data_IF_540821449272
#
_entry.id   IF_540821449272
#
_cell.length_a   1.000
_cell.length_b   1.000
_cell.length_c   1.000
_cell.angle_alpha   90.00
_cell.angle_beta   90.00
_cell.angle_gamma   90.00
#
_symmetry.space_group_name_H-M   'P 1'
#
loop_
_entity.id
_entity.type
_entity.pdbx_description
1 polymer ?
#
# COMPACT_ATOMS: atom_id res chain seq x y z
N UNK A 1 30.18 -26.41 -5.31
CA UNK A 1 29.72 -24.34 -4.55
C UNK A 1 28.87 -23.82 -5.42
N UNK A 2 27.60 -23.25 -4.97
CA UNK A 2 26.28 -23.11 -5.11
C UNK A 2 26.04 -22.04 -5.63
N UNK A 3 25.72 -21.11 -6.99
CA UNK A 3 25.65 -19.97 -6.80
C UNK A 3 24.38 -19.48 -6.18
N UNK A 4 23.24 -20.17 -5.66
CA UNK A 4 22.36 -19.90 -5.50
C UNK A 4 22.40 -19.19 -3.79
N UNK A 5 23.48 -20.20 -3.18
CA UNK A 5 23.81 -19.10 -2.15
C UNK A 5 24.23 -17.34 -2.63
N UNK A 6 24.64 -17.26 -3.54
CA UNK A 6 25.43 -15.95 -3.80
C UNK A 6 24.06 -15.25 -4.18
N UNK A 7 23.37 -15.75 -5.15
CA UNK A 7 21.85 -14.87 -5.34
C UNK A 7 21.15 -14.51 -4.38
N UNK A 8 20.92 -15.00 -3.25
CA UNK A 8 20.51 -14.15 -2.27
C UNK A 8 21.44 -13.29 -1.37
N UNK A 9 22.06 -13.56 -1.25
CA UNK A 9 23.55 -12.24 -0.95
C UNK A 9 23.60 -11.25 -1.81
N UNK A 10 23.63 -10.99 -3.08
CA UNK A 10 23.39 -10.02 -3.82
C UNK A 10 22.16 -9.42 -4.54
N UNK A 11 20.81 -9.93 -3.19
CA UNK A 11 19.90 -9.32 -3.70
C UNK A 11 19.80 -8.16 -3.62
N UNK A 12 19.23 -6.62 -3.34
CA UNK A 12 19.45 -5.47 -2.74
C UNK A 12 18.43 -5.48 -1.97
N UNK A 13 19.04 -5.31 -0.55
CA UNK A 13 18.62 -5.25 0.91
C UNK A 13 17.35 -3.97 0.68
N UNK A 14 15.87 -4.18 0.82
CA UNK A 14 14.91 -3.33 1.23
C UNK A 14 15.02 -2.55 1.66
N UNK A 15 15.09 -1.47 1.57
CA UNK A 15 15.32 0.04 3.29
C UNK A 15 13.93 0.12 2.78
N UNK A 16 12.84 0.44 3.86
CA UNK A 16 11.56 0.99 3.59
C UNK A 16 11.45 2.50 4.13
N UNK A 17 10.88 2.95 2.83
CA UNK A 17 10.95 4.79 2.94
C UNK A 17 10.18 5.41 4.12
N UNK A 18 10.57 6.01 4.63
CA UNK A 18 9.41 6.29 5.59
C UNK A 18 8.38 7.86 5.31
N UNK A 19 7.07 7.11 5.49
CA UNK A 19 6.31 8.17 5.71
C UNK A 19 6.68 9.51 6.45
N UNK A 20 5.85 10.45 5.79
CA UNK A 20 6.20 11.68 6.49
C UNK A 20 4.43 11.89 7.92
N UNK A 21 4.17 10.77 7.72
CA UNK A 21 2.98 10.47 8.62
C UNK A 21 4.06 10.74 10.48
N UNK A 22 4.96 9.59 10.10
CA UNK A 22 5.99 9.13 11.11
C UNK A 22 6.20 10.62 11.96
N UNK A 23 6.19 11.86 11.35
CA UNK A 23 6.69 12.38 12.06
C UNK A 23 5.20 13.20 13.01
N UNK A 24 4.47 12.55 12.56
CA UNK A 24 2.77 12.99 13.46
C UNK A 24 3.30 12.82 15.23
N UNK A 25 2.84 13.46 15.89
CA UNK A 25 2.91 13.48 17.47
C UNK A 25 2.00 12.26 17.88
N UNK A 26 3.07 11.34 18.57
CA UNK A 26 2.63 9.69 18.98
C UNK A 26 2.43 8.94 18.01
N UNK A 27 3.17 9.32 16.83
CA UNK A 27 3.33 8.05 15.58
C UNK A 27 4.84 7.12 16.40
N UNK A 28 4.01 5.69 16.19
CA UNK A 28 4.60 4.72 16.49
C UNK A 28 5.00 3.51 15.16
N UNK A 29 6.31 3.49 14.78
CA UNK A 29 6.83 2.81 13.92
C UNK A 29 5.92 1.17 14.11
N UNK A 30 5.93 1.02 12.57
CA UNK A 30 5.75 -0.74 12.58
C UNK A 30 6.68 -1.20 12.29
N UNK A 31 6.91 -2.27 12.64
CA UNK A 31 7.99 -3.19 11.73
C UNK A 31 7.15 -4.22 10.62
N UNK A 32 8.47 -5.15 10.23
CA UNK A 32 7.89 -6.22 9.30
C UNK A 32 7.68 -5.41 7.94
N UNK A 33 6.13 -6.04 6.94
CA UNK A 33 6.46 -5.06 5.82
C UNK A 33 5.25 -4.22 5.61
N UNK A 34 5.12 -3.56 7.31
CA UNK A 34 4.64 -2.52 7.13
C UNK A 34 5.79 -1.37 7.85
N UNK A 35 7.02 -1.43 7.56
CA UNK A 35 7.84 -0.72 8.03
C UNK A 35 7.84 0.43 7.12
N UNK A 36 8.07 1.43 7.65
CA UNK A 36 8.08 2.74 7.53
C UNK A 36 6.98 3.35 7.36
N UNK A 37 5.97 2.95 7.72
CA UNK A 37 4.63 4.00 8.44
C UNK A 37 4.42 3.50 10.13
N UNK A 38 3.64 4.17 10.14
CA UNK A 38 3.07 4.26 11.75
C UNK A 38 2.04 2.98 11.97
N UNK A 39 2.83 2.03 13.34
CA UNK A 39 1.46 0.86 13.77
C UNK A 39 0.11 1.73 14.48
N UNK A 40 0.41 2.93 15.61
CA UNK A 40 -0.34 3.67 15.47
C UNK A 40 -0.37 4.90 15.80
N UNK A 41 -0.73 6.27 16.54
CA UNK A 41 -0.22 7.17 16.57
C UNK A 41 -0.60 7.46 17.88
N UNK A 42 -0.66 6.67 18.56
CA UNK A 42 -0.60 7.08 19.79
C UNK A 42 -1.56 5.86 20.98
N UNK A 43 -2.73 6.16 20.62
CA UNK A 43 -4.11 5.43 21.16
C UNK A 43 -4.33 4.44 20.12
N UNK A 44 -4.27 3.24 19.71
CA UNK A 44 -4.62 1.99 18.84
C UNK A 44 -5.98 1.96 19.01
N UNK A 45 -6.63 2.03 20.21
CA UNK A 45 -8.12 1.38 20.62
C UNK A 45 -9.19 3.14 20.32
N UNK A 46 -8.36 4.25 20.31
CA UNK A 46 -9.55 5.23 20.03
C UNK A 46 -8.99 5.36 18.86
N UNK A 47 -8.42 4.71 17.50
CA UNK A 47 -8.13 4.90 16.17
C UNK A 47 -8.72 3.22 15.68
N UNK A 48 -9.02 2.62 16.09
CA UNK A 48 -9.70 1.60 15.62
C UNK A 48 -11.38 1.68 15.97
N UNK A 49 -11.63 2.62 16.61
CA UNK A 49 -13.43 2.83 17.07
C UNK A 49 -13.81 3.78 16.42
N UNK A 50 -12.86 4.68 15.52
CA UNK A 50 -12.89 5.81 14.94
C UNK A 50 -13.18 5.12 13.37
N UNK A 51 -12.21 4.54 12.99
CA UNK A 51 -12.34 3.59 11.86
C UNK A 51 -13.81 2.45 11.71
N UNK A 52 -14.02 2.37 12.63
CA UNK A 52 -15.57 1.44 12.94
C UNK A 52 -16.49 2.33 12.62
N UNK A 53 -16.29 3.64 13.24
CA UNK A 53 -17.76 4.52 13.08
C UNK A 53 -17.74 5.07 11.68
N UNK A 54 -16.35 5.01 11.02
CA UNK A 54 -16.44 5.67 9.81
C UNK A 54 -16.59 5.04 8.68
N UNK A 55 -18.03 4.58 8.30
CA UNK A 55 -18.74 3.69 7.45
C UNK A 55 -18.93 4.57 6.09
N UNK A 56 -17.73 4.93 5.54
CA UNK A 56 -17.95 5.92 4.09
C UNK A 56 -18.96 7.16 4.59
N UNK A 57 -18.89 7.52 5.85
CA UNK A 57 -20.18 9.01 6.30
C UNK A 57 -19.80 10.04 5.77
N UNK A 58 -20.60 10.78 4.99
CA UNK A 58 -20.44 12.08 4.25
C UNK A 58 -20.40 12.97 5.00
N UNK A 59 -20.42 13.25 6.14
CA UNK A 59 -20.74 13.78 7.82
C UNK A 59 -19.70 13.85 8.37
N UNK A 60 -18.76 15.01 9.04
CA UNK A 60 -17.43 14.65 9.87
C UNK A 60 -16.82 14.67 9.25
N UNK A 61 -15.67 14.06 10.46
CA UNK A 61 -13.92 14.43 9.95
C UNK A 61 -13.51 12.93 9.28
N UNK A 62 -13.18 12.75 8.02
CA UNK A 62 -12.64 12.02 7.59
C UNK A 62 -11.39 11.07 7.89
N UNK A 63 -11.44 9.94 8.25
CA UNK A 63 -10.53 8.87 8.67
C UNK A 63 -9.99 8.12 7.25
N UNK A 64 -8.50 8.61 7.92
CA UNK A 64 -7.13 8.50 6.99
C UNK A 64 -6.56 7.26 7.30
N UNK A 65 -6.02 6.16 6.17
CA UNK A 65 -5.13 5.27 6.66
C UNK A 65 -3.55 5.42 5.79
N UNK A 66 -2.77 5.55 6.48
CA UNK A 66 -1.55 5.40 5.80
C UNK A 66 -1.22 4.27 5.11
N UNK A 67 -1.13 4.13 4.25
CA UNK A 67 -0.66 2.60 2.93
C UNK A 67 0.45 2.98 2.65
N UNK A 68 1.40 3.90 2.30
CA UNK A 68 2.60 4.10 1.39
C UNK A 68 3.87 2.70 1.95
N UNK A 69 3.61 2.34 2.87
CA UNK A 69 4.09 0.64 2.42
C UNK A 69 3.98 -0.04 1.60
N UNK A 70 2.53 -0.05 0.90
CA UNK A 70 2.54 -0.47 -0.69
C UNK A 70 3.40 0.16 -1.54
N UNK A 71 4.02 -0.52 -2.38
CA UNK A 71 4.68 -0.59 -3.43
C UNK A 71 3.63 0.04 -4.75
N UNK A 72 4.24 0.61 -5.63
CA UNK A 72 3.62 1.33 -6.61
C UNK A 72 4.18 1.05 -7.95
N UNK A 73 3.43 0.02 -8.71
CA UNK A 73 4.11 -0.38 -10.09
C UNK A 73 3.51 0.40 -11.12
N UNK A 74 3.97 0.99 -12.37
CA UNK A 74 3.54 2.00 -13.25
C UNK A 74 3.84 0.88 -14.47
N UNK A 75 2.56 0.31 -15.28
CA UNK A 75 2.51 -0.23 -16.81
C UNK A 75 2.30 0.87 -17.83
N UNK A 76 2.79 0.46 -19.09
CA UNK A 76 2.47 1.74 -19.96
C UNK A 76 2.62 0.76 -21.44
N UNK A 77 2.51 1.43 -22.19
CA UNK A 77 2.22 1.22 -23.46
C UNK A 77 0.87 0.90 -23.97
N UNK A 78 0.85 0.73 -25.18
CA UNK A 78 -0.89 0.46 -26.19
C UNK A 78 -1.30 -0.45 -25.49
N UNK A 79 -0.65 -1.67 -25.24
CA UNK A 79 -1.48 -3.01 -24.41
C UNK A 79 -1.39 -3.37 -22.96
N UNK A 80 -1.06 -1.62 -22.18
CA UNK A 80 -1.33 -2.54 -21.14
C UNK A 80 -2.23 -2.73 -20.08
N UNK A 81 -4.01 -2.27 -20.71
CA UNK A 81 -5.01 -2.80 -20.36
C UNK A 81 -5.16 -4.04 -20.77
N UNK A 82 -5.22 -4.54 -21.81
CA UNK A 82 -5.22 -6.29 -22.52
C UNK A 82 -4.55 -7.16 -21.30
N UNK A 83 -3.00 -6.59 -21.70
CA UNK A 83 -2.21 -7.17 -20.57
C UNK A 83 -2.65 -7.65 -19.44
N UNK A 84 -2.77 -6.44 -18.12
CA UNK A 84 -3.20 -6.94 -17.30
C UNK A 84 -4.58 -7.16 -17.27
N UNK A 85 -5.38 -7.41 -18.32
CA UNK A 85 -6.82 -7.68 -17.76
C UNK A 85 -6.63 -9.70 -17.70
N UNK A 86 -5.41 -9.75 -18.55
CA UNK A 86 -5.49 -11.04 -19.03
C UNK A 86 -4.44 -12.22 -17.61
N UNK A 87 -4.18 -11.06 -16.74
CA UNK A 87 -3.54 -11.51 -15.87
C UNK A 87 -4.09 -11.47 -14.20
N UNK A 88 -5.25 -10.78 -14.51
CA UNK A 88 -5.79 -9.83 -13.45
C UNK A 88 -7.56 -10.65 -13.10
N UNK A 89 -8.06 -11.02 -11.76
CA UNK A 89 -9.25 -10.66 -11.65
C UNK A 89 -10.44 -10.51 -12.21
N UNK A 90 -10.15 -9.24 -12.79
CA UNK A 90 -11.02 -7.96 -13.35
C UNK A 90 -11.00 -7.52 -14.69
N UNK A 91 -11.78 -7.37 -15.28
CA UNK A 91 -11.51 -6.73 -16.79
C UNK A 91 -11.07 -5.20 -16.70
N UNK A 92 -9.97 -5.05 -17.14
CA UNK A 92 -9.50 -3.65 -17.19
C UNK A 92 -9.28 -2.32 -17.75
N UNK A 93 -9.93 -3.42 -19.19
CA UNK A 93 -9.87 -2.67 -20.78
C UNK A 93 -10.89 -1.63 -21.03
N UNK A 94 -12.14 -1.49 -19.81
CA UNK A 94 -13.30 -0.58 -19.94
C UNK A 94 -12.60 0.75 -18.83
N UNK A 95 -11.55 0.53 -18.59
CA UNK A 95 -11.40 1.52 -17.52
C UNK A 95 -10.84 2.93 -18.41
N UNK A 96 -11.30 4.32 -18.07
CA UNK A 96 -11.02 5.27 -18.00
C UNK A 96 -9.91 6.27 -17.30
N UNK A 97 -9.34 7.42 -17.59
CA UNK A 97 -8.48 7.67 -17.46
C UNK A 97 -8.99 8.56 -15.75
N UNK A 98 -8.89 8.45 -14.89
CA UNK A 98 -9.04 9.00 -13.29
C UNK A 98 -10.17 7.40 -12.38
N UNK A 99 -10.05 6.64 -13.61
CA UNK A 99 -11.01 5.83 -12.85
C UNK A 99 -9.71 4.19 -11.54
N UNK A 100 -10.31 4.02 -11.14
CA UNK A 100 -9.74 3.10 -10.27
C UNK A 100 -10.60 1.51 -9.57
N UNK A 101 -9.96 0.33 -9.76
CA UNK A 101 -10.08 -0.88 -9.69
C UNK A 101 -9.35 -2.06 -8.92
N UNK A 102 -10.24 -2.56 -7.94
CA UNK A 102 -9.14 -3.53 -7.19
C UNK A 102 -9.49 -4.59 -8.05
N UNK A 103 -8.03 -5.17 -7.82
CA UNK A 103 -8.56 -6.78 -8.55
C UNK A 103 -6.99 -7.41 -7.96
N UNK A 104 -7.19 -8.97 -8.33
CA UNK A 104 -5.91 -9.68 -7.60
C UNK A 104 -5.23 -10.43 -9.01
N UNK A 105 -4.14 -9.98 -9.03
CA UNK A 105 -3.41 -10.78 -9.77
C UNK A 105 -2.91 -12.83 -9.89
#
# INVERSE_FOLDING_TARGET
MSTAENTAADAPEYTPTLSPLMQVHGAFAADGPDAGIAAHYGNPLAEQRALARDRGATTGDPVVVDRSSLGVVRVSGPDRASWLTSLASQILTDMNPGDSREFLL
#
